data_IF_102715462698
#
_entry.id   IF_102715462698
#
_cell.length_a   1.000
_cell.length_b   1.000
_cell.length_c   1.000
_cell.angle_alpha   90.00
_cell.angle_beta   90.00
_cell.angle_gamma   90.00
#
_symmetry.space_group_name_H-M   'P 1'
#
loop_
_entity.id
_entity.type
_entity.pdbx_description
1 polymer ?
#
# COMPACT_ATOMS: atom_id res chain seq x y z
N UNK A 1 4.27 16.59 7.12
CA UNK A 1 2.98 17.01 7.50
C UNK A 1 2.54 17.57 8.62
N UNK A 2 1.72 18.30 8.95
CA UNK A 2 0.99 18.89 10.40
C UNK A 2 -0.66 19.64 10.22
N UNK A 3 -0.90 19.65 11.05
CA UNK A 3 -2.28 20.05 11.47
C UNK A 3 -3.49 18.99 10.42
N UNK A 4 -2.78 18.16 10.08
CA UNK A 4 -4.29 16.66 9.87
C UNK A 4 -5.02 16.56 11.07
N UNK A 5 -6.23 15.87 10.77
CA UNK A 5 -7.20 15.30 11.70
C UNK A 5 -7.32 13.71 11.59
N UNK A 6 -7.06 13.73 13.12
CA UNK A 6 -7.22 12.25 12.81
C UNK A 6 -8.56 11.48 13.39
N UNK A 7 -9.07 10.02 13.30
CA UNK A 7 -10.38 9.49 13.43
C UNK A 7 -9.90 8.25 13.38
N UNK A 8 -10.80 7.52 14.13
CA UNK A 8 -10.67 6.12 14.53
C UNK A 8 -10.48 5.43 12.84
N UNK A 9 -9.60 4.55 12.85
CA UNK A 9 -9.29 3.76 11.55
C UNK A 9 -10.52 3.02 11.38
N UNK A 10 -11.06 2.80 10.22
CA UNK A 10 -11.96 2.01 9.59
C UNK A 10 -11.69 1.13 9.13
N UNK A 11 -11.89 0.06 9.64
CA UNK A 11 -10.84 -1.20 9.20
C UNK A 11 -11.72 -2.34 8.28
N UNK A 12 -12.96 -1.84 8.08
CA UNK A 12 -13.66 -2.31 6.68
C UNK A 12 -13.19 -2.28 4.93
N UNK A 13 -12.19 -1.08 5.38
CA UNK A 13 -12.00 -0.52 3.86
C UNK A 13 -9.98 -0.06 4.50
N UNK A 14 -9.77 -0.03 5.95
CA UNK A 14 -8.05 -0.32 5.56
C UNK A 14 -7.29 -1.32 6.07
N UNK A 15 -6.27 -1.98 6.32
CA UNK A 15 -5.41 -2.96 6.79
C UNK A 15 -4.44 -2.98 6.82
N UNK A 16 -4.49 -1.79 7.63
CA UNK A 16 -3.23 -1.11 8.41
C UNK A 16 -3.64 -1.37 9.93
N UNK A 17 -2.26 -1.94 10.42
CA UNK A 17 -3.03 -2.37 12.17
C UNK A 17 -3.00 -0.74 13.18
N UNK A 18 -2.78 -0.04 12.32
CA UNK A 18 -3.19 1.38 13.52
C UNK A 18 -4.44 1.71 13.86
N UNK A 19 -4.55 1.96 14.76
CA UNK A 19 -5.89 2.23 15.75
C UNK A 19 -6.66 3.76 14.71
N UNK A 20 -5.56 4.81 14.14
CA UNK A 20 -6.01 5.99 13.64
C UNK A 20 -5.92 5.87 12.32
N UNK A 21 -6.60 7.03 11.85
CA UNK A 21 -6.08 7.43 9.91
C UNK A 21 -6.16 8.94 10.09
N UNK A 22 -5.33 8.76 9.20
CA UNK A 22 -5.14 10.82 9.18
C UNK A 22 -5.86 10.92 7.95
N UNK A 23 -6.48 12.34 8.15
CA UNK A 23 -7.10 13.23 6.75
C UNK A 23 -7.09 14.59 7.02
N UNK A 24 -6.51 14.84 5.74
CA UNK A 24 -6.13 16.19 5.15
C UNK A 24 -7.26 16.91 5.25
N UNK A 25 -7.40 17.97 5.73
CA UNK A 25 -8.17 19.25 5.80
C UNK A 25 -7.81 20.82 5.58
N UNK A 26 -8.75 21.61 5.33
CA UNK A 26 -8.10 22.95 4.83
C UNK A 26 -6.86 23.56 5.60
N UNK A 27 -6.80 23.36 6.63
CA UNK A 27 -5.51 23.81 7.58
C UNK A 27 -4.32 22.75 7.66
N UNK A 28 -3.85 21.84 6.47
CA UNK A 28 -3.66 20.88 6.50
C UNK A 28 -1.68 21.74 6.10
N UNK A 29 -1.13 21.19 6.53
CA UNK A 29 0.32 21.65 5.79
C UNK A 29 1.66 20.80 5.51
N UNK A 30 1.64 20.38 4.22
CA UNK A 30 2.37 19.46 3.85
C UNK A 30 3.55 19.99 3.17
N UNK A 31 4.60 19.79 3.32
CA UNK A 31 6.45 20.42 3.31
C UNK A 31 7.19 18.98 2.64
N UNK A 32 7.90 19.13 1.67
CA UNK A 32 9.05 18.15 1.70
C UNK A 32 10.30 18.13 1.93
N UNK A 33 10.58 17.26 3.14
CA UNK A 33 11.62 16.94 3.54
C UNK A 33 12.94 16.85 2.75
N UNK A 34 13.83 17.74 3.36
CA UNK A 34 15.43 17.74 2.96
C UNK A 34 15.78 16.18 2.53
N UNK A 35 17.01 15.93 1.76
CA UNK A 35 17.93 14.87 1.13
C UNK A 35 18.30 14.13 2.26
N UNK A 36 18.84 15.09 3.45
CA UNK A 36 19.58 14.32 4.89
C UNK A 36 18.97 14.07 5.90
N UNK A 37 17.04 14.52 5.94
CA UNK A 37 16.09 14.56 7.10
C UNK A 37 15.82 13.10 6.70
N UNK A 38 15.77 12.50 5.17
CA UNK A 38 15.04 11.31 5.22
C UNK A 38 15.94 9.98 5.68
N UNK A 39 16.57 10.23 6.41
CA UNK A 39 17.75 9.15 6.57
C UNK A 39 16.94 8.13 7.68
N UNK A 40 16.36 8.74 8.41
CA UNK A 40 15.21 8.51 9.95
C UNK A 40 14.13 7.96 9.48
N UNK A 41 13.67 7.91 7.81
CA UNK A 41 12.33 7.11 7.64
C UNK A 41 12.47 6.31 7.19
N UNK A 42 12.08 4.75 8.01
CA UNK A 42 12.16 3.17 7.47
C UNK A 42 11.91 3.12 5.52
N UNK A 43 12.45 2.92 5.47
CA UNK A 43 12.28 2.59 3.90
C UNK A 43 11.32 1.28 3.73
N UNK A 44 11.01 1.07 2.36
CA UNK A 44 10.00 -0.09 2.67
C UNK A 44 11.06 -0.84 2.37
N UNK A 45 10.51 -1.97 3.52
CA UNK A 45 11.53 -3.65 3.36
C UNK A 45 10.37 -4.35 2.63
N UNK A 46 11.06 -4.88 1.48
CA UNK A 46 10.47 -6.05 0.57
C UNK A 46 11.22 -7.27 1.23
N UNK A 47 10.05 -8.54 1.19
CA UNK A 47 9.93 -9.98 1.23
C UNK A 47 9.98 -10.68 0.53
N UNK A 48 10.94 -10.65 -0.65
CA UNK A 48 10.62 -10.81 -1.68
C UNK A 48 10.79 -12.42 -1.74
N UNK A 49 9.95 -12.98 -2.73
CA UNK A 49 9.78 -14.79 -2.89
C UNK A 49 10.47 -15.50 -4.41
N UNK A 50 10.54 -16.22 -4.72
CA UNK A 50 10.80 -16.43 -5.94
C UNK A 50 9.20 -16.89 -6.74
N UNK A 51 9.31 -16.36 -7.89
CA UNK A 51 7.93 -16.69 -8.81
C UNK A 51 7.91 -18.38 -8.06
N UNK A 52 8.55 -19.17 -8.57
CA UNK A 52 8.35 -20.26 -8.17
C UNK A 52 7.42 -20.68 -7.01
N UNK A 53 8.01 -20.20 -6.19
CA UNK A 53 7.32 -20.28 -4.30
C UNK A 53 5.65 -19.63 -3.97
N UNK A 54 5.69 -19.56 -5.38
CA UNK A 54 3.69 -18.46 -5.31
C UNK A 54 2.52 -19.55 -4.78
N UNK A 55 2.72 -20.90 -5.55
CA UNK A 55 1.91 -21.82 -5.41
C UNK A 55 1.91 -22.65 -3.89
N UNK A 56 3.16 -22.08 -3.67
CA UNK A 56 3.36 -23.05 -2.16
C UNK A 56 3.06 -22.02 -1.01
N UNK A 57 2.30 -21.11 -0.65
CA UNK A 57 1.76 -20.39 -0.26
C UNK A 57 0.26 -20.25 0.17
N UNK A 58 -0.23 -19.70 1.12
CA UNK A 58 -1.67 -20.52 1.68
C UNK A 58 -2.44 -19.43 1.01
N UNK A 59 -3.45 -19.69 0.04
CA UNK A 59 -4.87 -18.47 -0.37
C UNK A 59 -4.46 -17.30 0.39
N UNK A 60 -5.03 -16.38 -0.46
CA UNK A 60 -5.38 -15.09 0.52
C UNK A 60 -4.64 -14.48 1.37
N UNK A 61 -3.41 -14.75 1.24
CA UNK A 61 -2.11 -14.59 1.85
C UNK A 61 -1.00 -12.93 0.61
N UNK A 62 -0.96 -12.45 1.24
CA UNK A 62 0.10 -11.08 0.55
C UNK A 62 1.20 -11.84 0.35
N UNK A 63 2.19 -11.42 -0.75
CA UNK A 63 3.62 -11.45 -1.23
C UNK A 63 4.00 -11.04 -1.75
N UNK A 64 5.24 -10.47 -1.69
CA UNK A 64 6.00 -9.76 -2.68
C UNK A 64 6.85 -10.71 -3.51
N UNK A 65 6.58 -9.87 -4.61
CA UNK A 65 7.60 -11.02 -5.60
C UNK A 65 8.28 -9.61 -6.77
N UNK A 66 9.61 -10.00 -7.45
CA UNK A 66 9.97 -8.96 -8.43
C UNK A 66 10.13 -10.10 -9.57
N UNK A 67 9.85 -9.38 -10.93
CA UNK A 67 10.50 -10.25 -11.90
C UNK A 67 10.50 -9.12 -13.52
N UNK A 68 11.03 -9.79 -14.58
CA UNK A 68 10.89 -9.13 -15.88
C UNK A 68 9.39 -9.51 -16.43
N UNK A 69 8.56 -8.39 -16.76
CA UNK A 69 7.50 -8.28 -17.41
C UNK A 69 7.66 -9.05 -19.24
N UNK A 70 7.28 -10.43 -19.09
CA UNK A 70 7.51 -10.93 -20.32
C UNK A 70 6.38 -10.60 -21.62
N UNK A 71 5.38 -10.29 -21.45
CA UNK A 71 4.01 -10.04 -22.04
C UNK A 71 3.32 -9.36 -21.56
N UNK A 72 1.89 -8.49 -22.02
CA UNK A 72 1.13 -7.89 -21.70
C UNK A 72 -0.24 -8.05 -22.92
N UNK A 73 -1.26 -8.01 -22.43
CA UNK A 73 -2.56 -8.22 -23.29
C UNK A 73 -3.46 -6.65 -23.26
N UNK A 74 -4.01 -6.80 -23.93
CA UNK A 74 -4.88 -5.49 -24.33
C UNK A 74 -5.81 -5.47 -23.21
N UNK A 75 -6.36 -3.91 -22.71
CA UNK A 75 -7.38 -3.89 -21.28
C UNK A 75 -8.33 -4.43 -21.88
N UNK A 76 -9.56 -4.68 -20.62
CA UNK A 76 -10.74 -5.61 -20.81
C UNK A 76 -11.72 -5.03 -19.58
N UNK A 77 -12.80 -4.71 -20.10
CA UNK A 77 -13.74 -4.29 -18.84
C UNK A 77 -14.82 -5.63 -18.47
N UNK A 78 -14.55 -6.20 -17.48
CA UNK A 78 -15.76 -6.59 -17.14
C UNK A 78 -16.54 -6.17 -15.85
N UNK A 79 -17.64 -6.55 -16.19
CA UNK A 79 -19.23 -6.30 -15.10
C UNK A 79 -19.29 -7.41 -14.50
N UNK A 80 -18.93 -7.18 -12.93
CA UNK A 80 -19.43 -7.79 -11.89
C UNK A 80 -20.81 -7.98 -11.30
N UNK A 81 -21.04 -9.28 -11.44
CA UNK A 81 -22.87 -9.51 -10.98
C UNK A 81 -23.27 -8.83 -9.81
N UNK A 82 -23.71 -7.94 -9.49
CA UNK A 82 -24.42 -7.48 -8.13
C UNK A 82 -25.07 -8.99 -7.42
N UNK A 83 -24.20 -9.49 -6.40
CA UNK A 83 -24.72 -10.46 -5.39
C UNK A 83 -25.51 -9.67 -4.31
#
# INVERSE_FOLDING_TARGET
IARASLKPANRQFNTLKSDYEMTCNHDTCIEACDADEGQNIPQVQFNFIPISEIANRPVNNTCDTIGVVKSTSDIQTIVSKAS
#
